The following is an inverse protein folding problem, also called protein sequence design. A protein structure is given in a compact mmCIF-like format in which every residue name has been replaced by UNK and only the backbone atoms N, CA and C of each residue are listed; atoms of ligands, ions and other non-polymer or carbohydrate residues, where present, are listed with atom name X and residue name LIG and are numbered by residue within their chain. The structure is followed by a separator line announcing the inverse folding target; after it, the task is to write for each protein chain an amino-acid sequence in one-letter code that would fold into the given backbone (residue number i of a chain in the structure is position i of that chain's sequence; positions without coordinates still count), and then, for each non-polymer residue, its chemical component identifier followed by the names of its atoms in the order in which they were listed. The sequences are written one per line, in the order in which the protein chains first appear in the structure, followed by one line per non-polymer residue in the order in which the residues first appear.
data_IF_006973836355
#
_entry.id   IF_006973836355
#
_cell.length_a   1.000
_cell.length_b   1.000
_cell.length_c   1.000
_cell.angle_alpha   90.00
_cell.angle_beta   90.00
_cell.angle_gamma   90.00
#
_symmetry.space_group_name_H-M   'P 1'
#
loop_
_entity.id
_entity.type
_entity.pdbx_description
1 polymer ?
#
# COMPACT_ATOMS: atom_id res chain seq x y z
N UNK A 1 21.37 -27.93 -20.05
CA UNK A 1 20.18 -27.65 -20.32
C UNK A 1 19.16 -27.11 -19.62
N UNK A 2 18.62 -25.50 -19.66
CA UNK A 2 18.56 -24.66 -18.60
C UNK A 2 16.98 -24.41 -19.02
N UNK A 3 16.08 -24.83 -18.23
CA UNK A 3 14.74 -24.91 -18.37
C UNK A 3 14.38 -23.57 -18.05
N UNK A 4 13.93 -22.36 -18.60
CA UNK A 4 13.32 -21.68 -19.00
C UNK A 4 12.16 -21.99 -19.16
N UNK A 5 11.22 -21.45 -17.89
CA UNK A 5 10.45 -21.88 -17.45
C UNK A 5 9.21 -20.16 -17.95
N UNK A 6 8.59 -20.23 -19.13
CA UNK A 6 7.95 -19.13 -19.30
C UNK A 6 6.72 -18.74 -18.28
N UNK A 7 6.98 -17.57 -17.60
CA UNK A 7 6.54 -16.87 -16.64
C UNK A 7 5.45 -16.53 -17.05
N UNK A 8 3.81 -17.55 -17.06
CA UNK A 8 2.72 -17.10 -16.94
C UNK A 8 2.70 -15.64 -16.44
N UNK A 9 2.14 -14.50 -16.67
CA UNK A 9 1.93 -13.23 -16.91
C UNK A 9 0.53 -13.59 -15.99
N UNK A 10 0.83 -13.30 -14.57
CA UNK A 10 -0.29 -13.13 -13.70
C UNK A 10 -0.22 -12.02 -13.26
N UNK A 11 -1.82 -11.77 -13.60
CA UNK A 11 -2.31 -10.40 -13.63
C UNK A 11 -2.55 -10.24 -11.81
N UNK A 12 -1.68 -8.83 -11.00
CA UNK A 12 -2.40 -9.06 -9.74
C UNK A 12 -2.79 -7.96 -9.33
N UNK A 13 -3.91 -7.74 -8.62
CA UNK A 13 -4.27 -6.74 -8.00
C UNK A 13 -3.14 -5.83 -6.93
N UNK A 14 -2.98 -4.32 -6.98
CA UNK A 14 -2.41 -3.47 -6.25
C UNK A 14 -3.10 -2.34 -6.35
N UNK A 15 -2.73 -1.62 -5.11
CA UNK A 15 -3.55 -0.24 -5.40
C UNK A 15 -2.39 0.70 -5.37
N UNK A 16 -1.91 1.95 -6.26
CA UNK A 16 -0.83 2.71 -6.89
C UNK A 16 -1.41 4.25 -5.97
N UNK A 17 -0.55 4.53 -4.99
CA UNK A 17 -0.88 5.80 -3.89
C UNK A 17 0.20 6.99 -4.07
N UNK A 18 0.34 8.43 -5.25
CA UNK A 18 1.21 9.13 -4.87
C UNK A 18 1.33 9.70 -3.70
N UNK A 19 2.43 9.87 -3.44
CA UNK A 19 2.75 10.63 -2.04
C UNK A 19 3.32 12.14 -1.91
N UNK A 20 2.81 12.68 -1.05
CA UNK A 20 3.23 14.00 -1.17
C UNK A 20 4.28 14.38 -0.20
N UNK A 21 5.50 14.84 -0.86
CA UNK A 21 6.73 15.41 -0.03
C UNK A 21 6.13 16.74 1.08
N UNK A 22 6.42 16.64 2.47
CA UNK A 22 6.79 17.86 2.82
C UNK A 22 8.06 18.79 2.20
N UNK A 23 7.87 20.07 2.87
CA UNK A 23 8.35 21.20 1.99
C UNK A 23 10.20 20.76 2.76
N UNK A 24 11.04 20.32 1.95
CA UNK A 24 12.15 20.01 2.00
C UNK A 24 13.03 19.12 1.32
N UNK A 25 14.54 19.17 1.22
CA UNK A 25 14.99 17.97 0.37
C UNK A 25 15.34 16.72 1.42
N UNK A 26 15.46 15.85 1.07
CA UNK A 26 16.11 14.82 1.97
C UNK A 26 14.68 14.17 3.03
N UNK A 27 13.21 13.66 2.38
CA UNK A 27 12.63 12.77 3.48
C UNK A 27 12.63 11.57 3.60
N UNK A 28 13.36 11.06 4.57
CA UNK A 28 13.12 9.51 5.06
C UNK A 28 11.58 8.64 4.01
N UNK A 29 11.93 8.03 3.52
CA UNK A 29 10.97 6.49 3.33
C UNK A 29 10.10 6.09 3.98
N UNK A 30 10.42 5.73 5.10
CA UNK A 30 9.94 5.72 7.15
C UNK A 30 8.97 6.65 7.33
N UNK A 31 9.25 8.05 7.11
CA UNK A 31 8.28 8.69 7.82
C UNK A 31 6.98 9.07 6.74
N UNK A 32 7.14 8.20 5.50
CA UNK A 32 6.12 8.13 5.35
C UNK A 32 4.85 7.10 5.19
N UNK A 33 5.28 6.74 6.61
CA UNK A 33 4.55 4.93 6.91
C UNK A 33 4.30 5.60 9.04
N UNK A 34 3.01 4.82 9.43
CA UNK A 34 2.87 4.88 10.94
C UNK A 34 4.02 3.75 11.56
N UNK A 35 4.05 4.85 12.67
CA UNK A 35 5.46 4.22 13.31
C UNK A 35 4.74 2.78 13.57
N UNK A 36 3.99 2.79 14.03
CA UNK A 36 3.05 1.20 15.03
C UNK A 36 3.40 0.51 13.61
N UNK A 37 3.67 0.33 12.80
CA UNK A 37 4.06 -0.64 11.71
C UNK A 37 5.38 -0.91 11.38
N UNK A 38 6.28 0.18 11.82
CA UNK A 38 7.81 -0.13 11.86
C UNK A 38 8.38 -0.70 13.36
N UNK A 39 8.04 -0.56 14.24
CA UNK A 39 8.44 -1.01 15.66
C UNK A 39 7.73 -2.24 15.85
N UNK A 40 7.21 -2.66 15.31
CA UNK A 40 6.20 -3.54 15.00
C UNK A 40 6.55 -5.40 15.12
N UNK A 41 7.13 -6.00 15.87
CA UNK A 41 7.21 -7.61 15.22
C UNK A 41 6.90 -8.29 14.56
N UNK A 42 5.56 -8.12 13.98
CA UNK A 42 4.60 -8.57 13.12
C UNK A 42 4.76 -8.04 11.98
N UNK A 43 5.92 -7.03 11.88
CA UNK A 43 6.47 -6.66 10.55
C UNK A 43 7.73 -6.55 10.15
N UNK A 44 7.75 -6.46 8.90
CA UNK A 44 9.53 -6.72 8.53
C UNK A 44 10.09 -5.16 7.49
N UNK A 45 10.90 -4.48 7.79
CA UNK A 45 11.01 -3.40 7.08
C UNK A 45 12.74 -3.89 6.28
N UNK A 46 12.86 -3.34 5.33
CA UNK A 46 14.00 -3.71 4.28
C UNK A 46 14.12 -2.21 4.01
N UNK A 47 15.07 -1.85 3.52
CA UNK A 47 15.57 -0.96 2.11
C UNK A 47 15.80 -1.51 1.07
N UNK A 48 15.49 -0.84 0.40
CA UNK A 48 15.76 -1.40 -1.04
C UNK A 48 16.43 -0.94 -2.52
N UNK A 49 16.87 -0.99 -3.02
CA UNK A 49 17.41 -0.34 -4.28
C UNK A 49 17.79 -1.53 -5.53
N UNK A 50 16.61 -0.94 -6.63
CA UNK A 50 16.61 -1.65 -7.93
C UNK A 50 16.51 -0.32 -8.71
N UNK A 51 17.63 -0.97 -10.37
CA UNK A 51 17.48 -0.01 -11.19
C UNK A 51 17.74 1.78 -10.66
N UNK A 52 18.23 1.79 -9.57
CA UNK A 52 18.44 3.52 -9.38
C UNK A 52 16.85 3.41 -8.67
N UNK A 53 16.03 3.12 -8.35
CA UNK A 53 14.95 3.02 -7.62
C UNK A 53 15.18 2.99 -6.45
N UNK A 54 15.47 3.61 -5.27
CA UNK A 54 15.29 3.65 -3.55
C UNK A 54 14.15 3.44 -3.11
N UNK A 55 14.22 2.75 -2.34
CA UNK A 55 12.46 2.06 -1.70
C UNK A 55 12.80 1.21 -0.78
N UNK A 56 11.72 1.52 0.27
CA UNK A 56 11.05 0.64 1.65
C UNK A 56 10.20 -0.52 1.71
N UNK A 57 10.44 -1.22 1.65
CA UNK A 57 9.86 -2.57 1.84
C UNK A 57 9.15 -3.16 2.90
N UNK A 58 7.76 -2.56 3.00
CA UNK A 58 7.22 -3.01 4.59
C UNK A 58 6.60 -4.64 4.02
N UNK A 59 6.21 -5.38 5.07
CA UNK A 59 5.39 -6.69 4.92
C UNK A 59 5.33 -7.17 6.37
N UNK A 60 4.20 -7.97 6.29
CA UNK A 60 3.90 -8.40 7.98
C UNK A 60 2.37 -8.95 7.49
N UNK A 61 1.70 -8.92 9.05
CA UNK A 61 0.06 -9.03 8.62
C UNK A 61 -0.15 -9.25 10.65
N UNK A 62 -1.45 -8.79 10.58
CA UNK A 62 -1.86 -9.40 12.05
C UNK A 62 -2.60 -10.37 11.70
N UNK A 63 -1.77 -11.50 12.62
CA UNK A 63 -2.56 -12.94 12.82
C UNK A 63 -3.85 -12.36 14.06
N UNK A 64 -4.70 -12.95 13.64
CA UNK A 64 -6.10 -13.03 14.48
C UNK A 64 -6.62 -14.47 14.88
N UNK A 65 -6.45 -14.97 16.07
CA UNK A 65 -6.48 -16.08 16.79
C UNK A 65 -8.04 -16.21 16.51
N UNK A 66 -8.92 -14.96 16.08
CA UNK A 66 -10.42 -15.32 16.17
C UNK A 66 -10.62 -14.32 15.19
N UNK A 67 -11.19 -14.64 13.81
CA UNK A 67 -11.52 -13.77 12.52
C UNK A 67 -12.83 -12.75 13.15
N UNK A 68 -13.01 -11.19 12.80
CA UNK A 68 -13.83 -10.27 13.64
C UNK A 68 -15.36 -10.81 12.83
N UNK A 69 -16.04 -11.72 11.75
CA UNK A 69 -17.36 -12.12 11.42
C UNK A 69 -17.74 -12.92 12.44
N UNK A 70 -16.75 -13.85 12.96
CA UNK A 70 -17.03 -14.94 13.73
C UNK A 70 -18.58 -14.82 14.68
N UNK A 71 -18.37 -13.28 15.64
CA UNK A 71 -18.89 -13.18 16.67
C UNK A 71 -20.31 -12.84 16.21
N UNK A 72 -20.30 -11.73 14.87
CA UNK A 72 -21.34 -12.04 13.79
C UNK A 72 -22.38 -13.22 13.90
N UNK A 73 -21.49 -14.32 13.33
CA UNK A 73 -21.92 -15.86 12.58
C UNK A 73 -22.85 -16.58 14.13
N UNK A 74 -22.37 -16.15 15.56
CA UNK A 74 -22.45 -16.50 16.74
C UNK A 74 -23.61 -16.53 16.97
N UNK A 75 -23.77 -14.59 16.92
CA UNK A 75 -24.89 -14.18 17.63
C UNK A 75 -26.15 -14.56 16.08
N UNK A 76 -25.83 -14.67 15.20
CA UNK A 76 -27.62 -15.04 14.20
C UNK A 76 -27.70 -16.59 14.52
N UNK A 77 -26.34 -17.58 14.52
CA UNK A 77 -26.78 -18.82 14.63
C UNK A 77 -27.16 -19.28 15.49
N UNK A 78 -26.64 -19.13 17.22
CA UNK A 78 -26.38 -19.52 18.53
C UNK A 78 -25.61 -20.88 18.34
N UNK A 79 -24.62 -20.80 17.44
CA UNK A 79 -23.57 -21.82 17.04
C UNK A 79 -22.44 -21.60 17.54
N UNK A 80 -21.34 -22.22 17.94
CA UNK A 80 -20.15 -21.58 18.49
C UNK A 80 -19.08 -21.87 16.81
N UNK A 81 -18.47 -20.60 16.72
CA UNK A 81 -17.89 -20.13 15.67
C UNK A 81 -15.91 -19.83 15.51
N UNK A 82 -15.43 -20.62 15.86
CA UNK A 82 -13.46 -19.72 16.24
C UNK A 82 -12.92 -20.03 14.89
N UNK A 83 -12.73 -19.23 13.91
CA UNK A 83 -11.71 -19.43 13.45
C UNK A 83 -10.89 -18.84 12.93
N UNK A 84 -9.60 -18.71 12.87
CA UNK A 84 -8.70 -17.75 12.68
C UNK A 84 -8.51 -16.89 11.40
N UNK A 85 -7.62 -16.05 11.80
CA UNK A 85 -7.52 -14.87 10.04
C UNK A 85 -6.20 -14.66 10.40
N UNK A 86 -5.60 -14.19 9.13
CA UNK A 86 -4.25 -13.31 9.09
C UNK A 86 -4.33 -12.98 7.94
N UNK A 87 -4.79 -11.22 8.45
CA UNK A 87 -4.31 -10.55 7.28
C UNK A 87 -3.33 -9.78 6.60
N UNK A 88 -3.15 -10.55 5.91
CA UNK A 88 -1.41 -10.63 5.46
C UNK A 88 -1.52 -9.09 4.24
N UNK A 89 -0.56 -8.30 4.49
CA UNK A 89 0.09 -6.77 3.88
C UNK A 89 1.51 -6.43 3.70
N UNK A 90 1.49 -5.93 2.47
CA UNK A 90 2.55 -5.25 1.48
C UNK A 90 2.52 -4.09 1.49
N UNK A 91 3.52 -3.30 1.12
CA UNK A 91 3.67 -1.81 0.98
C UNK A 91 4.60 -1.85 0.45
N UNK A 92 5.35 -1.59 -0.41
CA UNK A 92 6.38 -0.77 -1.27
C UNK A 92 6.54 0.91 -1.42
N UNK A 93 7.16 1.21 -0.41
CA UNK A 93 7.42 2.91 -0.86
C UNK A 93 8.92 3.15 -1.61
N UNK A 94 9.13 4.07 -2.82
CA UNK A 94 9.50 4.26 -3.47
C UNK A 94 9.89 5.97 -3.96
N UNK A 95 11.14 6.11 -4.41
CA UNK A 95 11.31 6.93 -4.82
C UNK A 95 11.94 7.10 -6.54
N UNK A 96 10.73 8.56 -7.62
CA UNK A 96 11.16 8.18 -8.91
C UNK A 96 11.78 9.56 -8.74
N UNK A 97 12.23 9.81 -10.26
CA UNK A 97 12.21 11.22 -10.55
C UNK A 97 11.14 12.00 -10.47
N UNK A 98 9.78 11.67 -10.90
CA UNK A 98 8.94 11.64 -11.04
C UNK A 98 8.19 12.02 -8.96
N UNK A 99 8.85 11.87 -8.53
CA UNK A 99 7.85 11.53 -7.03
C UNK A 99 8.01 10.66 -6.17
N UNK A 100 7.26 10.91 -5.16
CA UNK A 100 7.15 9.77 -4.10
C UNK A 100 5.96 8.85 -4.57
N UNK A 101 6.12 7.60 -4.40
CA UNK A 101 5.22 6.55 -4.74
C UNK A 101 4.64 5.39 -3.68
N UNK A 102 3.66 4.82 -3.66
CA UNK A 102 3.53 3.87 -2.84
C UNK A 102 2.49 2.39 -3.59
N UNK A 103 3.27 1.12 -3.36
CA UNK A 103 2.35 0.16 -3.78
C UNK A 103 2.04 -0.82 -2.46
N UNK A 104 0.62 -0.47 -2.17
CA UNK A 104 0.14 -1.93 -1.41
C UNK A 104 -0.66 -2.80 -2.14
N UNK A 105 -0.48 -3.61 -0.47
CA UNK A 105 -0.90 -5.06 -1.66
C UNK A 105 -1.65 -5.80 0.04
N UNK A 106 -3.29 -6.28 -0.07
CA UNK A 106 -3.78 -7.19 0.71
C UNK A 106 -4.38 -5.58 1.62
N UNK A 107 -4.01 -5.26 2.70
CA UNK A 107 -4.44 -4.28 3.84
C UNK A 107 -2.97 -3.49 4.07
N UNK A 108 -1.97 -3.37 3.37
CA UNK A 108 -1.37 -2.63 3.45
C UNK A 108 -0.89 -0.93 2.79
N UNK A 109 -2.14 -0.84 2.57
CA UNK A 109 -2.71 0.54 2.65
C UNK A 109 -2.77 1.60 3.88
N UNK A 110 -2.78 0.49 4.64
CA UNK A 110 -3.29 0.97 6.53
C UNK A 110 -1.65 1.48 6.84
N UNK A 111 -0.83 0.93 6.33
CA UNK A 111 0.53 1.07 6.73
C UNK A 111 1.22 2.90 6.55
N UNK A 112 0.57 3.23 5.39
CA UNK A 112 0.95 4.80 4.67
C UNK A 112 0.20 5.63 5.62
N UNK A 113 1.29 6.94 6.60
CA UNK A 113 0.65 7.58 7.41
C UNK A 113 -0.14 8.57 5.92
N UNK A 114 -1.44 8.86 6.33
CA UNK A 114 -2.80 9.53 5.81
C UNK A 114 -2.50 10.82 4.95
N UNK A 115 -1.36 11.71 6.09
CA UNK A 115 -1.30 13.10 5.68
C UNK A 115 -0.41 12.89 4.52
N UNK A 116 0.48 11.83 4.22
CA UNK A 116 1.59 12.06 2.99
C UNK A 116 0.61 11.53 2.02
N UNK A 117 -0.93 11.15 1.95
CA UNK A 117 -1.44 11.34 0.96
C UNK A 117 -1.91 11.82 0.09
N UNK A 118 -2.12 11.24 -1.44
CA UNK A 118 -2.12 12.32 -2.37
C UNK A 118 -3.56 12.01 -3.17
N UNK A 119 -4.56 12.80 -2.19
CA UNK A 119 -6.38 11.95 -2.64
C UNK A 119 -6.57 12.74 -3.75
N UNK A 120 -6.04 13.41 -4.45
CA UNK A 120 -6.87 14.24 -5.82
C UNK A 120 -5.98 12.83 -6.95
N UNK A 121 -4.46 12.37 -6.33
CA UNK A 121 -3.82 11.92 -7.44
C UNK A 121 -5.01 11.28 -8.24
N UNK A 122 -5.77 9.90 -8.10
CA UNK A 122 -6.75 8.85 -9.22
C UNK A 122 -7.78 9.88 -9.90
N UNK A 123 -8.19 11.05 -9.40
CA UNK A 123 -8.94 11.88 -10.47
C UNK A 123 -7.96 12.45 -11.28
N UNK A 124 -6.74 13.24 -10.94
CA UNK A 124 -6.50 13.81 -11.41
C UNK A 124 -5.58 12.70 -13.02
N UNK A 125 -5.33 11.28 -12.45
CA UNK A 125 -4.92 10.31 -13.29
C UNK A 125 -5.95 10.22 -14.65
N UNK A 126 -6.85 9.90 -13.67
CA UNK A 126 -8.06 9.63 -14.76
C UNK A 126 -8.80 10.33 -16.06
N UNK A 127 -8.29 11.77 -15.51
CA UNK A 127 -8.74 13.02 -16.42
C UNK A 127 -7.71 13.06 -17.17
N UNK A 128 -6.64 13.07 -16.97
CA UNK A 128 -5.54 12.95 -18.30
C UNK A 128 -5.55 11.90 -18.93
N UNK A 129 -6.03 10.55 -18.57
CA UNK A 129 -5.87 9.41 -19.31
C UNK A 129 -6.89 9.79 -20.67
N UNK A 130 -8.61 10.74 -19.82
CA UNK A 130 -9.01 10.95 -21.05
C UNK A 130 -9.20 11.63 -21.94
N UNK A 131 -8.21 12.62 -21.36
CA UNK A 131 -8.44 14.08 -22.30
C UNK A 131 -7.21 15.06 -21.51
N UNK A 132 -6.44 14.84 -22.23
CA UNK A 132 -4.73 15.23 -21.39
C UNK A 132 -4.98 16.78 -21.54
N UNK A 133 -5.47 17.65 -22.16
CA UNK A 133 -6.13 19.08 -22.58
C UNK A 133 -7.13 19.65 -22.39
N UNK A 134 -8.40 18.47 -22.36
CA UNK A 134 -9.93 19.20 -22.56
C UNK A 134 -10.05 19.44 -20.83
N UNK A 135 -9.70 19.15 -19.82
CA UNK A 135 -10.00 19.04 -18.67
C UNK A 135 -8.97 19.60 -17.39
N UNK A 136 -9.79 20.92 -17.12
CA UNK A 136 -8.59 21.86 -16.36
C UNK A 136 -9.57 21.89 -14.78
N UNK A 137 -8.60 21.57 -13.82
CA UNK A 137 -8.69 21.18 -12.07
C UNK A 137 -8.76 22.93 -11.92
N UNK A 138 -10.37 23.30 -11.14
CA UNK A 138 -10.38 24.30 -10.54
C UNK A 138 -10.14 24.14 -9.31
N UNK A 139 -9.12 24.89 -8.65
CA UNK A 139 -9.29 24.74 -7.49
C UNK A 139 -9.79 26.03 -6.31
N UNK A 140 -10.58 25.78 -5.82
CA UNK A 140 -11.11 26.47 -4.41
C UNK A 140 -9.91 26.98 -3.45
N UNK A 141 -9.83 28.24 -3.29
CA UNK A 141 -9.00 28.84 -1.90
C UNK A 141 -9.77 28.57 -0.63
#
# INVERSE_FOLDING_TARGET
MSNTQQRKHATRKSTLHRLRVPQGEGVDLRDLVRDRYLESPDHTVRDFTVEGIEGLLVTGGVPRERADWCTAVEAITGLEVSERSHSAAGLIVMRTERGLYALSYGVGHHMLDPSHRDDDFGLEFATRSLDEDGVIKVRNQ
#
